data_IF_754004012184
#
_entry.id   IF_754004012184
#
_cell.length_a   1.000
_cell.length_b   1.000
_cell.length_c   1.000
_cell.angle_alpha   90.00
_cell.angle_beta   90.00
_cell.angle_gamma   90.00
#
_symmetry.space_group_name_H-M   'P 1'
#
loop_
_entity.id
_entity.type
_entity.pdbx_description
1 polymer ?
#
# COMPACT_ATOMS: atom_id res chain seq x y z
N UNK A 1 -5.71 -31.29 -12.76
CA UNK A 1 -5.14 -29.99 -12.26
C UNK A 1 -5.80 -29.15 -11.54
N UNK A 2 -6.31 -29.29 -10.62
CA UNK A 2 -6.80 -28.01 -9.70
C UNK A 2 -6.17 -27.08 -9.50
N UNK A 3 -7.05 -26.08 -9.75
CA UNK A 3 -6.61 -24.92 -9.84
C UNK A 3 -6.18 -24.61 -8.39
N UNK A 4 -4.59 -24.07 -7.85
CA UNK A 4 -4.33 -23.70 -6.13
C UNK A 4 -5.10 -22.61 -6.69
N UNK A 5 -6.50 -22.21 -5.64
CA UNK A 5 -6.73 -21.01 -5.04
C UNK A 5 -5.68 -20.58 -4.39
N UNK A 6 -5.41 -18.89 -4.96
CA UNK A 6 -4.37 -18.69 -3.86
C UNK A 6 -5.11 -17.77 -2.92
N UNK A 7 -5.01 -18.44 -1.71
CA UNK A 7 -5.70 -18.05 -0.22
C UNK A 7 -4.93 -16.68 -0.55
N UNK A 8 -5.63 -15.30 -1.12
CA UNK A 8 -5.63 -14.03 -0.58
C UNK A 8 -5.63 -14.02 0.78
N UNK A 9 -4.96 -13.96 1.54
CA UNK A 9 -4.75 -13.31 3.28
C UNK A 9 -5.04 -12.20 3.40
N UNK A 10 -5.85 -12.04 3.43
CA UNK A 10 -6.73 -10.80 3.82
C UNK A 10 -5.74 -9.70 4.78
N UNK A 11 -5.39 -8.64 4.47
CA UNK A 11 -4.49 -7.97 5.52
C UNK A 11 -5.34 -7.88 6.78
N UNK A 12 -4.39 -8.21 7.85
CA UNK A 12 -5.66 -8.12 9.42
C UNK A 12 -4.99 -6.43 9.79
N UNK A 13 -3.90 -6.28 9.28
CA UNK A 13 -3.55 -4.57 9.26
C UNK A 13 -3.39 -3.53 8.22
N UNK A 14 -3.81 -2.65 7.47
CA UNK A 14 -3.80 -2.16 6.95
C UNK A 14 -3.28 -0.52 7.71
N UNK A 15 -2.25 -0.07 6.82
CA UNK A 15 -1.62 0.71 7.05
C UNK A 15 -1.76 2.16 5.96
N UNK A 16 -2.20 3.35 6.06
CA UNK A 16 -2.12 3.71 4.69
C UNK A 16 -1.45 5.39 5.59
N UNK A 17 -0.03 4.94 4.52
CA UNK A 17 1.65 5.78 4.56
C UNK A 17 1.08 7.15 3.00
N UNK A 18 -0.03 7.01 2.71
CA UNK A 18 0.09 7.31 1.08
C UNK A 18 0.18 9.14 1.41
N UNK A 19 -0.02 9.61 2.53
CA UNK A 19 -0.25 10.81 3.01
C UNK A 19 0.49 11.39 4.05
N UNK A 20 1.46 10.86 4.66
CA UNK A 20 2.40 10.62 5.63
C UNK A 20 3.94 11.56 5.34
N UNK A 21 4.12 11.34 3.88
CA UNK A 21 5.80 11.95 3.71
C UNK A 21 5.40 13.04 2.85
N UNK A 22 4.73 13.92 3.22
CA UNK A 22 5.02 15.31 2.71
C UNK A 22 6.55 16.06 3.15
N UNK A 23 7.14 15.65 3.90
CA UNK A 23 8.50 16.14 4.94
C UNK A 23 9.79 14.53 4.13
N UNK A 24 10.44 15.15 3.98
CA UNK A 24 12.29 14.10 3.91
C UNK A 24 11.80 13.78 5.04
N UNK A 25 11.44 13.26 6.01
CA UNK A 25 11.17 12.59 7.62
C UNK A 25 11.83 10.77 7.60
N UNK A 26 13.21 10.61 7.20
CA UNK A 26 13.23 9.43 7.48
C UNK A 26 13.50 8.86 8.51
N UNK A 27 13.56 9.58 10.01
CA UNK A 27 12.95 9.70 11.26
C UNK A 27 11.71 8.45 11.25
N UNK A 28 10.72 9.05 10.95
CA UNK A 28 9.43 9.13 10.42
C UNK A 28 9.13 6.96 9.96
N UNK A 29 9.73 6.82 9.03
CA UNK A 29 9.92 5.69 8.14
C UNK A 29 10.47 4.53 9.07
N UNK A 30 11.92 5.02 9.44
CA UNK A 30 12.71 3.97 10.60
C UNK A 30 11.94 3.67 11.55
N UNK A 31 10.80 4.56 12.59
CA UNK A 31 9.86 4.26 13.20
C UNK A 31 8.97 3.22 13.14
N UNK A 32 8.42 3.53 11.44
CA UNK A 32 7.38 2.69 10.84
C UNK A 32 8.05 1.11 11.37
N UNK A 33 9.55 1.25 10.20
CA UNK A 33 9.95 -0.24 10.11
C UNK A 33 10.28 -0.95 11.62
N UNK A 34 11.03 -0.23 12.52
CA UNK A 34 11.01 -1.01 14.37
C UNK A 34 9.16 -1.63 14.60
N UNK A 35 8.68 -0.35 14.10
CA UNK A 35 7.06 -1.10 14.72
C UNK A 35 6.75 -2.41 14.18
N UNK A 36 7.21 -2.07 12.55
CA UNK A 36 6.48 -3.24 12.24
C UNK A 36 7.65 -4.62 12.65
N UNK A 37 8.95 -4.40 12.72
CA UNK A 37 9.79 -5.83 13.19
C UNK A 37 9.57 -6.27 14.64
N UNK A 38 8.21 -5.27 15.25
CA UNK A 38 8.10 -5.95 16.40
C UNK A 38 6.69 -6.47 16.11
N UNK A 39 5.94 -6.71 15.49
CA UNK A 39 4.66 -7.11 15.06
C UNK A 39 5.18 -8.39 14.72
N UNK A 40 4.53 -9.55 15.48
CA UNK A 40 5.31 -11.41 15.21
C UNK A 40 4.27 -11.62 13.77
N UNK A 41 3.28 -10.23 13.38
CA UNK A 41 2.41 -11.16 12.41
C UNK A 41 2.70 -9.57 10.98
N UNK A 42 3.92 -9.69 10.68
CA UNK A 42 4.56 -8.81 9.48
C UNK A 42 3.64 -9.55 8.59
N UNK A 43 3.51 -10.09 8.09
CA UNK A 43 3.07 -11.05 6.53
C UNK A 43 1.54 -10.63 6.31
N UNK A 44 0.86 -10.15 7.78
CA UNK A 44 -0.67 -9.89 7.64
C UNK A 44 -0.83 -8.55 7.71
N UNK A 45 0.41 -7.72 7.70
CA UNK A 45 0.65 -6.44 7.33
C UNK A 45 0.31 -5.69 5.91
N UNK A 46 -0.39 -5.31 5.37
CA UNK A 46 -0.30 -4.13 4.20
C UNK A 46 -0.51 -2.44 4.37
N UNK A 47 1.15 -2.23 3.69
CA UNK A 47 1.09 -0.71 3.91
C UNK A 47 0.97 -0.28 2.45
N UNK A 48 -0.14 0.91 2.43
CA UNK A 48 -0.09 1.63 1.25
C UNK A 48 0.80 2.91 1.23
N UNK A 49 1.45 2.67 0.16
CA UNK A 49 2.68 3.61 0.05
C UNK A 49 2.03 5.29 -1.08
N UNK A 50 2.80 6.21 -0.88
CA UNK A 50 1.71 7.13 -1.62
C UNK A 50 2.84 7.90 -2.95
N UNK A 51 2.71 8.48 -3.75
CA UNK A 51 3.59 8.90 -4.83
C UNK A 51 5.15 9.36 -4.46
N UNK A 52 6.03 9.78 -3.17
CA UNK A 52 6.78 9.57 -2.33
C UNK A 52 7.65 8.53 -2.92
N UNK A 53 7.32 7.31 -3.53
CA UNK A 53 8.18 6.40 -3.72
C UNK A 53 9.24 6.41 -4.65
N UNK A 54 9.23 7.66 -5.56
CA UNK A 54 10.18 7.74 -6.41
C UNK A 54 11.34 8.91 -5.67
N UNK A 55 11.22 9.08 -4.18
CA UNK A 55 12.59 9.55 -3.35
C UNK A 55 13.18 8.33 -3.05
N UNK A 56 14.84 8.91 -3.10
CA UNK A 56 16.15 7.90 -2.65
C UNK A 56 14.77 6.87 -1.32
N UNK A 57 14.22 7.47 0.14
CA UNK A 57 14.27 7.32 0.82
C UNK A 57 13.07 6.14 0.98
N UNK A 58 11.91 6.78 -0.05
CA UNK A 58 10.40 5.74 -0.40
C UNK A 58 10.75 4.14 -1.50
N UNK A 59 11.88 4.26 -1.65
CA UNK A 59 12.37 2.96 -2.51
C UNK A 59 13.22 2.54 -1.33
N UNK A 60 14.02 2.85 -0.13
CA UNK A 60 14.49 2.22 0.59
C UNK A 60 13.74 1.60 1.83
N UNK A 61 12.07 2.75 2.22
CA UNK A 61 11.27 2.24 3.08
C UNK A 61 10.43 0.74 2.20
N UNK A 62 10.07 0.73 0.73
CA UNK A 62 9.52 -0.19 -0.04
C UNK A 62 10.20 -1.21 0.22
N UNK A 63 11.58 -1.41 -0.05
CA UNK A 63 12.29 -2.85 0.29
C UNK A 63 12.69 -3.27 1.94
N UNK A 64 12.30 -2.50 2.33
CA UNK A 64 12.55 -2.90 3.99
C UNK A 64 11.39 -3.59 4.06
N UNK A 65 10.02 -3.11 4.28
CA UNK A 65 8.51 -3.47 4.11
C UNK A 65 8.44 -4.89 3.43
N UNK A 66 9.04 -4.51 2.02
CA UNK A 66 9.02 -6.57 1.63
C UNK A 66 9.73 -7.44 2.29
N UNK A 67 11.00 -6.91 2.46
CA UNK A 67 11.97 -8.23 2.80
C UNK A 67 11.22 -8.33 4.01
N UNK A 68 10.28 -7.71 5.09
CA UNK A 68 9.72 -8.39 6.41
C UNK A 68 8.27 -9.11 5.90
N UNK A 69 8.27 -9.12 4.92
CA UNK A 69 6.95 -9.86 4.13
C UNK A 69 5.69 -9.30 3.93
N UNK A 70 5.83 -7.93 4.41
CA UNK A 70 4.59 -7.29 4.57
C UNK A 70 4.01 -6.88 2.89
N UNK A 71 2.46 -6.79 2.88
CA UNK A 71 2.08 -6.68 1.68
C UNK A 71 2.43 -5.01 1.53
N UNK A 72 2.66 -4.56 0.23
CA UNK A 72 3.20 -3.16 -0.56
C UNK A 72 2.43 -2.56 -1.75
N UNK A 73 1.43 -1.84 -1.30
CA UNK A 73 0.26 -0.97 -2.96
C UNK A 73 0.91 0.23 -3.08
N UNK A 74 1.48 0.43 -3.94
CA UNK A 74 1.85 1.84 -4.24
C UNK A 74 0.31 2.68 -4.95
N UNK A 75 0.16 4.03 -4.18
CA UNK A 75 -1.52 4.48 -4.69
C UNK A 75 -0.75 5.67 -5.91
N UNK A 76 -1.13 5.18 -6.71
CA UNK A 76 -0.64 6.23 -7.96
C UNK A 76 -1.89 7.73 -7.56
N UNK A 77 -1.15 8.92 -8.00
CA UNK A 77 -2.06 9.96 -7.51
C UNK A 77 -2.99 10.16 -8.63
N UNK A 78 -3.22 9.12 -9.37
CA UNK A 78 -4.46 9.49 -10.61
C UNK A 78 -5.05 7.95 -10.84
N UNK A 79 -5.69 8.01 -9.54
CA UNK A 79 -7.03 6.56 -9.75
C UNK A 79 -8.11 6.99 -8.83
N UNK A 80 -8.39 8.23 -8.59
CA UNK A 80 -9.61 8.94 -8.13
C UNK A 80 -10.50 9.19 -9.36
N UNK A 81 -11.36 8.01 -9.84
CA UNK A 81 -12.42 8.16 -10.16
C UNK A 81 -12.69 8.26 -11.74
N UNK A 82 -12.81 7.13 -12.62
CA UNK A 82 -13.67 6.84 -13.76
C UNK A 82 -14.38 5.61 -13.91
N UNK A 83 -15.92 5.34 -13.55
CA UNK A 83 -16.54 4.35 -14.16
C UNK A 83 -18.00 4.81 -13.00
N UNK A 84 -19.05 5.43 -13.63
CA UNK A 84 -20.11 4.52 -13.57
C UNK A 84 -21.00 5.55 -14.69
N UNK A 85 -20.64 4.63 -16.09
CA UNK A 85 -21.85 5.03 -16.63
C UNK A 85 -23.28 4.67 -16.00
N UNK A 86 -24.36 5.29 -16.21
CA UNK A 86 -25.41 5.55 -16.64
C UNK A 86 -26.40 6.17 -17.84
N UNK A 87 -25.86 5.13 -18.28
CA UNK A 87 -26.81 4.98 -19.84
C UNK A 87 -28.57 5.49 -19.20
N UNK A 88 -28.94 6.38 -19.55
CA UNK A 88 -30.76 6.85 -20.42
C UNK A 88 -30.76 7.50 -21.04
N UNK A 89 -30.90 6.80 -22.58
CA UNK A 89 -31.67 6.41 -22.95
C UNK A 89 -33.25 7.60 -22.98
N UNK A 90 -33.45 8.23 -24.31
CA UNK A 90 -34.97 8.40 -25.01
C UNK A 90 -35.56 9.81 -24.30
N UNK A 91 -35.64 9.97 -25.50
CA UNK A 91 -37.41 10.95 -25.64
C UNK A 91 -37.15 12.53 -25.01
N UNK A 92 -37.24 12.84 -26.30
CA UNK A 92 -37.86 14.22 -27.05
C UNK A 92 -37.26 15.48 -27.24
#
# INVERSE_FOLDING_TARGET
>A
MTPVAAIHRQPKIVVDWSTAVKSNDVDNADRLINWIKTSPQAKEIHVYLGSTQHRPNGRRLQNALLAMGCMVTKRSPMSSVSSYQSSLAETC
#
